data_IF_952719243761
#
_entry.id   IF_952719243761
#
_cell.length_a   1.000
_cell.length_b   1.000
_cell.length_c   1.000
_cell.angle_alpha   90.00
_cell.angle_beta   90.00
_cell.angle_gamma   90.00
#
_symmetry.space_group_name_H-M   'P 1'
#
loop_
_entity.id
_entity.type
_entity.pdbx_description
1 polymer ?
#
# COMPACT_ATOMS: atom_id res chain seq x y z
N UNK A 1 -32.53 -28.76 36.22
CA UNK A 1 -31.80 -29.63 35.53
C UNK A 1 -32.22 -31.09 35.28
N UNK A 2 -32.98 -31.25 34.31
CA UNK A 2 -33.87 -32.46 33.73
C UNK A 2 -33.52 -32.56 32.28
N UNK A 3 -32.65 -33.45 31.69
CA UNK A 3 -32.19 -33.78 30.95
C UNK A 3 -33.16 -34.98 29.80
N UNK A 4 -33.45 -35.00 28.60
CA UNK A 4 -34.16 -35.92 28.07
C UNK A 4 -33.66 -36.00 26.79
N UNK A 5 -32.94 -36.60 25.74
CA UNK A 5 -32.51 -36.27 24.18
C UNK A 5 -33.58 -37.31 23.43
N UNK A 6 -33.38 -36.70 22.40
CA UNK A 6 -33.53 -38.18 21.14
C UNK A 6 -35.02 -37.82 20.58
N UNK A 7 -35.13 -37.43 19.07
CA UNK A 7 -35.80 -37.85 17.44
C UNK A 7 -37.08 -38.03 17.95
N UNK A 8 -37.32 -37.10 16.53
CA UNK A 8 -38.44 -37.07 15.64
C UNK A 8 -37.82 -36.80 14.21
N UNK A 9 -37.67 -37.19 13.52
CA UNK A 9 -37.13 -36.97 11.94
C UNK A 9 -38.40 -36.79 11.13
N UNK A 10 -38.23 -35.79 10.36
CA UNK A 10 -38.95 -35.27 9.21
C UNK A 10 -38.28 -34.93 8.39
N UNK A 11 -38.78 -35.10 7.43
CA UNK A 11 -38.47 -35.59 5.51
C UNK A 11 -38.88 -34.90 4.85
N UNK A 12 -39.08 -33.89 4.42
CA UNK A 12 -39.80 -33.40 2.97
C UNK A 12 -38.09 -32.41 1.89
N UNK A 13 -37.24 -33.27 1.29
CA UNK A 13 -37.42 -33.89 0.10
C UNK A 13 -38.04 -32.58 -0.87
N UNK A 14 -37.49 -31.58 -1.72
CA UNK A 14 -37.62 -30.91 -3.16
C UNK A 14 -36.33 -29.92 -3.24
N UNK A 15 -34.96 -30.42 -3.69
CA UNK A 15 -34.97 -30.10 -5.41
C UNK A 15 -35.23 -29.53 -6.26
N UNK A 16 -34.37 -28.12 -6.36
CA UNK A 16 -34.00 -28.13 -8.21
C UNK A 16 -32.62 -27.72 -8.66
N UNK A 17 -32.23 -28.77 -8.74
CA UNK A 17 -30.63 -28.27 -9.76
C UNK A 17 -31.26 -28.08 -11.40
N UNK A 18 -30.87 -27.19 -12.08
CA UNK A 18 -31.08 -26.30 -12.88
C UNK A 18 -31.01 -25.22 -13.22
N UNK A 19 -30.10 -24.25 -13.73
CA UNK A 19 -29.88 -24.18 -15.25
C UNK A 19 -28.29 -23.97 -15.84
N UNK A 20 -27.68 -24.31 -16.93
CA UNK A 20 -27.07 -23.99 -17.84
C UNK A 20 -27.02 -22.83 -18.47
N UNK A 21 -25.35 -22.70 -18.79
CA UNK A 21 -25.36 -21.17 -19.85
C UNK A 21 -26.53 -20.27 -20.38
N UNK A 22 -26.68 -18.93 -20.25
CA UNK A 22 -27.31 -18.50 -21.57
C UNK A 22 -26.09 -17.83 -22.53
N UNK A 23 -25.76 -18.54 -23.32
CA UNK A 23 -25.28 -18.24 -25.32
C UNK A 23 -26.70 -17.96 -25.72
N UNK A 24 -25.96 -16.63 -26.23
CA UNK A 24 -27.01 -15.56 -27.59
C UNK A 24 -26.68 -17.05 -28.59
N UNK A 25 -27.68 -16.85 -29.30
CA UNK A 25 -28.12 -17.03 -30.19
C UNK A 25 -27.62 -16.00 -32.01
N UNK A 26 -27.18 -16.23 -32.96
CA UNK A 26 -27.71 -16.46 -34.19
C UNK A 26 -28.02 -14.55 -34.94
N UNK A 27 -27.58 -14.50 -35.82
CA UNK A 27 -27.93 -15.02 -37.78
C UNK A 27 -26.52 -15.24 -37.81
N UNK A 28 -26.94 -16.05 -38.81
CA UNK A 28 -26.17 -16.36 -39.80
C UNK A 28 -26.31 -15.70 -41.22
N UNK A 29 -25.36 -15.61 -41.79
CA UNK A 29 -25.09 -14.65 -43.57
C UNK A 29 -24.45 -15.67 -43.78
N UNK A 30 -24.94 -15.91 -45.33
CA UNK A 30 -24.40 -17.23 -45.95
C UNK A 30 -23.81 -16.91 -47.00
N UNK A 31 -22.90 -18.16 -47.76
CA UNK A 31 -21.49 -17.69 -48.41
C UNK A 31 -21.68 -17.19 -49.57
N UNK A 32 -20.18 -16.88 -50.42
CA UNK A 32 -19.97 -17.55 -51.60
C UNK A 32 -18.33 -16.85 -51.51
N UNK A 33 -17.58 -17.80 -52.59
CA UNK A 33 -16.40 -17.93 -52.55
C UNK A 33 -15.15 -17.07 -53.55
N UNK A 34 -14.23 -17.35 -53.03
CA UNK A 34 -12.81 -17.31 -54.52
C UNK A 34 -12.07 -16.16 -54.07
N UNK A 35 -10.54 -16.49 -54.18
CA UNK A 35 -9.70 -16.07 -54.71
C UNK A 35 -8.79 -15.31 -53.85
N UNK A 36 -7.46 -15.61 -53.65
CA UNK A 36 -6.20 -14.82 -53.04
C UNK A 36 -5.64 -13.50 -53.40
N UNK A 37 -5.93 -12.80 -53.34
CA UNK A 37 -5.30 -11.38 -53.40
C UNK A 37 -4.16 -11.35 -51.93
N UNK A 38 -2.92 -11.48 -52.18
CA UNK A 38 -1.54 -10.99 -50.83
C UNK A 38 -1.65 -9.72 -50.59
N UNK A 39 -2.22 -9.37 -49.80
CA UNK A 39 -2.05 -7.55 -49.73
C UNK A 39 -0.87 -8.06 -48.50
N UNK A 40 -0.03 -7.48 -48.74
CA UNK A 40 0.83 -7.16 -47.07
C UNK A 40 0.31 -6.28 -46.50
N UNK A 41 -0.07 -6.77 -45.36
CA UNK A 41 -0.70 -5.44 -44.44
C UNK A 41 0.45 -5.53 -43.35
N UNK A 42 0.65 -4.12 -43.26
CA UNK A 42 1.93 -3.20 -42.31
C UNK A 42 1.73 -3.99 -41.12
N UNK A 43 2.46 -4.92 -40.78
CA UNK A 43 2.31 -5.41 -39.37
C UNK A 43 1.85 -4.17 -38.43
N UNK A 44 1.47 -4.04 -37.51
CA UNK A 44 1.04 -3.21 -36.15
C UNK A 44 2.62 -3.06 -35.58
N UNK A 45 3.14 -2.08 -35.70
CA UNK A 45 4.17 -1.62 -34.93
C UNK A 45 3.90 -1.94 -33.41
N UNK A 46 4.51 -2.83 -32.37
CA UNK A 46 4.17 -2.88 -30.99
C UNK A 46 4.14 -1.95 -30.27
N UNK A 47 2.76 -1.38 -29.57
CA UNK A 47 3.03 -0.22 -28.88
C UNK A 47 4.15 -0.70 -27.94
N UNK A 48 4.79 0.91 -27.58
CA UNK A 48 5.38 -0.09 -26.37
C UNK A 48 4.60 0.18 -25.20
N UNK A 49 4.72 -1.08 -24.69
CA UNK A 49 3.85 -1.60 -23.30
C UNK A 49 4.57 -0.67 -22.23
N UNK A 50 3.65 0.20 -21.55
CA UNK A 50 4.21 0.86 -20.47
C UNK A 50 4.24 0.42 -19.39
N UNK A 51 5.83 0.15 -19.01
CA UNK A 51 6.83 -0.72 -17.99
C UNK A 51 7.09 0.66 -16.90
N UNK A 52 5.24 0.88 -16.64
CA UNK A 52 4.97 2.47 -15.84
C UNK A 52 4.93 1.61 -14.43
N UNK A 53 4.22 -0.24 -14.71
CA UNK A 53 4.20 -0.72 -12.82
C UNK A 53 5.03 -2.05 -12.92
N UNK A 54 6.57 -0.98 -12.77
CA UNK A 54 7.77 -1.45 -12.29
C UNK A 54 6.59 -1.92 -10.99
N UNK A 55 7.72 -3.40 -10.43
CA UNK A 55 6.97 -4.00 -9.37
C UNK A 55 7.24 -3.42 -8.06
N UNK A 56 6.40 -2.34 -7.49
CA UNK A 56 6.77 -1.64 -6.44
C UNK A 56 5.59 -2.24 -5.40
N UNK A 57 7.08 -2.79 -4.60
CA UNK A 57 6.99 -3.25 -3.01
C UNK A 57 6.76 -2.23 -2.57
N UNK A 58 5.12 -2.11 -1.63
CA UNK A 58 4.37 -0.96 -0.80
C UNK A 58 4.83 -1.93 0.92
N UNK A 59 5.47 -0.79 1.64
CA UNK A 59 5.67 -1.65 2.83
C UNK A 59 4.53 -0.66 3.91
N UNK A 60 3.60 -1.15 4.76
CA UNK A 60 2.63 -0.61 5.65
C UNK A 60 2.85 -0.91 6.81
N UNK A 61 3.53 0.32 8.00
CA UNK A 61 4.16 0.03 9.09
C UNK A 61 3.30 1.20 10.37
N UNK A 62 2.77 0.75 11.44
CA UNK A 62 2.47 0.93 12.01
C UNK A 62 3.42 1.89 13.07
N UNK A 63 3.54 2.85 13.34
CA UNK A 63 4.54 3.90 14.26
C UNK A 63 3.98 4.20 15.03
N UNK A 64 4.56 4.21 16.43
CA UNK A 64 4.06 4.74 17.91
C UNK A 64 4.94 5.86 18.33
N UNK A 65 4.64 6.93 18.59
CA UNK A 65 5.89 8.16 18.79
C UNK A 65 5.60 8.40 20.64
N UNK A 66 6.75 8.75 21.70
CA UNK A 66 6.63 9.10 22.38
C UNK A 66 7.70 10.44 22.55
N UNK A 67 6.95 11.40 23.67
CA UNK A 67 7.83 12.52 23.64
C UNK A 67 8.03 12.32 25.73
N UNK A 68 9.07 12.36 25.79
CA UNK A 68 9.96 12.69 26.59
C UNK A 68 10.40 14.21 27.22
N UNK A 69 10.76 14.61 28.35
CA UNK A 69 11.85 15.32 28.92
C UNK A 69 12.44 14.72 30.06
N UNK A 70 13.88 14.78 30.17
CA UNK A 70 14.67 14.36 30.77
C UNK A 70 15.15 15.50 31.86
N UNK A 71 15.36 15.32 33.16
CA UNK A 71 16.10 16.46 33.46
C UNK A 71 16.83 15.63 34.79
N UNK A 72 17.95 16.75 35.05
CA UNK A 72 19.17 16.36 36.41
C UNK A 72 17.71 16.96 37.63
N UNK A 73 18.76 16.77 38.66
CA UNK A 73 18.56 16.66 39.64
C UNK A 73 18.21 18.17 40.34
N UNK A 74 18.49 19.07 39.67
CA UNK A 74 18.70 20.82 39.80
C UNK A 74 17.62 21.33 38.67
N UNK A 75 16.76 20.41 37.52
CA UNK A 75 15.95 20.99 36.94
C UNK A 75 16.64 20.67 35.44
N UNK A 76 17.93 20.48 35.30
CA UNK A 76 18.96 21.11 33.65
C UNK A 76 18.23 19.95 33.13
N UNK A 77 17.91 20.52 32.06
CA UNK A 77 17.51 19.68 30.79
C UNK A 77 18.63 18.95 30.53
N UNK A 78 18.74 17.30 30.49
CA UNK A 78 19.59 16.24 30.02
C UNK A 78 19.30 16.03 28.09
N UNK A 79 20.50 17.00 27.39
CA UNK A 79 20.64 16.86 26.15
C UNK A 79 21.28 16.21 25.54
N UNK A 80 22.46 15.56 25.80
CA UNK A 80 23.08 14.20 25.74
C UNK A 80 22.81 12.91 25.64
N UNK A 81 21.33 12.60 26.16
CA UNK A 81 20.75 11.35 26.01
C UNK A 81 21.11 10.26 24.49
N UNK A 82 21.72 9.21 24.79
CA UNK A 82 21.27 7.91 23.39
C UNK A 82 20.03 7.13 23.29
N UNK A 83 19.91 6.49 22.57
CA UNK A 83 18.86 5.56 22.44
C UNK A 83 18.71 4.52 23.39
N UNK A 84 20.15 3.83 23.30
CA UNK A 84 20.64 3.24 24.80
C UNK A 84 20.33 3.10 26.14
N UNK A 85 19.92 4.69 26.36
CA UNK A 85 19.53 4.84 27.44
C UNK A 85 18.13 4.76 27.88
N UNK A 86 17.41 4.37 27.16
CA UNK A 86 16.02 3.94 27.08
C UNK A 86 15.71 2.79 26.99
N UNK A 87 14.75 2.31 27.95
CA UNK A 87 14.01 0.81 27.43
C UNK A 87 12.47 1.33 27.56
N UNK A 88 11.76 0.43 26.52
CA UNK A 88 10.33 1.04 26.30
C UNK A 88 10.20 -0.61 26.60
N UNK A 89 8.67 -0.45 27.41
CA UNK A 89 8.13 -1.68 27.66
C UNK A 89 6.55 -1.53 26.76
N UNK A 90 5.63 -2.16 26.19
CA UNK A 90 4.80 -2.11 26.23
C UNK A 90 3.97 -3.47 26.74
N UNK A 91 2.93 -3.52 27.24
CA UNK A 91 2.48 -4.81 27.96
C UNK A 91 3.17 -5.79 28.88
N UNK A 92 4.44 -5.03 29.28
CA UNK A 92 5.91 -5.88 29.80
C UNK A 92 6.54 -6.59 28.82
N UNK A 93 6.66 -6.46 27.59
CA UNK A 93 7.36 -6.83 26.35
C UNK A 93 8.30 -5.66 26.18
N UNK A 94 9.67 -5.90 25.88
CA UNK A 94 10.06 -4.86 25.77
C UNK A 94 10.65 -4.44 24.28
N UNK A 95 10.32 -3.26 23.76
CA UNK A 95 10.23 -3.03 22.66
C UNK A 95 11.87 -2.13 21.95
N UNK A 96 11.59 -2.36 21.15
CA UNK A 96 12.74 -2.10 20.17
C UNK A 96 12.87 -0.43 19.62
N UNK A 97 13.25 0.36 20.14
CA UNK A 97 13.77 1.95 19.61
C UNK A 97 14.61 2.04 18.74
N UNK A 98 13.73 2.30 16.78
CA UNK A 98 14.05 2.45 15.89
C UNK A 98 14.30 3.49 15.36
N UNK A 99 13.63 4.51 16.15
CA UNK A 99 13.68 6.33 15.55
C UNK A 99 13.91 7.07 16.71
N UNK A 100 14.87 7.64 17.31
CA UNK A 100 15.35 8.55 18.03
C UNK A 100 15.42 9.90 17.69
N UNK A 101 15.44 10.95 18.45
CA UNK A 101 15.53 12.72 17.92
C UNK A 101 15.58 13.63 18.80
N UNK A 102 16.29 14.19 19.38
CA UNK A 102 16.44 15.00 20.24
C UNK A 102 16.08 16.74 19.63
N UNK A 103 14.46 17.13 20.22
CA UNK A 103 14.25 18.23 20.19
C UNK A 103 14.03 19.75 20.95
N UNK A 104 14.96 20.64 20.38
CA UNK A 104 14.69 21.46 21.31
C UNK A 104 14.09 22.93 20.96
N UNK A 105 12.97 23.00 21.66
CA UNK A 105 12.10 24.05 21.82
C UNK A 105 12.83 25.74 21.20
N UNK A 106 14.22 25.86 21.23
CA UNK A 106 14.64 27.18 20.75
C UNK A 106 14.62 27.02 19.54
N UNK A 107 14.98 25.58 19.16
CA UNK A 107 15.15 25.85 17.04
C UNK A 107 14.53 25.86 16.06
N UNK A 108 13.02 26.12 16.52
CA UNK A 108 12.03 26.56 16.11
C UNK A 108 11.66 27.89 14.26
N UNK A 109 12.91 28.20 14.17
CA UNK A 109 13.31 28.97 13.04
C UNK A 109 14.33 28.92 12.03
N UNK A 110 14.43 27.69 12.47
CA UNK A 110 15.43 27.30 11.12
C UNK A 110 15.76 25.91 10.45
N UNK A 111 14.33 25.67 9.55
CA UNK A 111 14.30 24.52 8.58
C UNK A 111 13.16 24.90 7.94
N UNK A 112 13.32 26.02 7.41
CA UNK A 112 12.87 26.47 5.68
C UNK A 112 13.57 26.40 4.94
N UNK A 113 14.04 25.33 3.93
CA UNK A 113 14.93 25.57 2.87
C UNK A 113 14.36 26.89 1.74
N UNK A 114 14.86 27.68 2.35
CA UNK A 114 15.14 29.29 1.54
C UNK A 114 15.72 28.59 -0.18
N UNK A 115 14.89 28.08 -1.23
CA UNK A 115 15.40 27.76 -2.18
C UNK A 115 16.88 28.96 -2.63
N UNK A 116 18.10 28.50 -2.97
CA UNK A 116 19.06 28.81 -3.13
C UNK A 116 18.73 30.26 -4.51
N UNK A 117 18.95 31.04 -4.13
CA UNK A 117 19.36 32.14 -5.55
C UNK A 117 20.12 31.72 -6.23
N UNK A 118 19.63 31.24 -7.29
CA UNK A 118 20.26 30.88 -8.97
C UNK A 118 21.04 32.12 -9.30
N UNK A 119 22.67 31.95 -8.90
CA UNK A 119 23.52 33.36 -9.25
C UNK A 119 22.75 33.35 -10.93
N UNK A 120 22.26 35.08 -10.91
CA UNK A 120 22.12 35.51 -12.26
C UNK A 120 23.08 35.38 -12.88
N UNK A 121 22.95 34.37 -14.50
CA UNK A 121 24.08 34.51 -15.62
C UNK A 121 24.35 35.67 -15.89
N UNK A 122 25.25 36.12 -16.21
CA UNK A 122 25.98 37.66 -17.06
C UNK A 122 26.41 36.72 -17.90
N UNK A 123 25.55 36.50 -18.78
CA UNK A 123 25.69 36.00 -20.31
C UNK A 123 24.75 36.14 -21.42
N UNK A 124 24.84 37.21 -21.56
CA UNK A 124 24.69 37.72 -23.59
C UNK A 124 23.20 37.79 -23.71
N UNK A 125 22.83 38.90 -25.17
CA UNK A 125 23.58 39.24 -25.99
C UNK A 125 24.35 40.78 -25.46
#
# INVERSE_FOLDING_TARGET
>A
MRKQPSLAASLILSMVVSTFGQAPQTPAQQATPTGTTTQQQPSPTPTPQDDSDEDVVKITTNLVQFDAVVTDKKGQIVTDLQPEDFEVFVGGKRQQVTNFSYISIESGASAQPRPASRPADKSAP
#
